data_IF_356456610381
#
_entry.id   IF_356456610381
#
_cell.length_a   1.000
_cell.length_b   1.000
_cell.length_c   1.000
_cell.angle_alpha   90.00
_cell.angle_beta   90.00
_cell.angle_gamma   90.00
#
_symmetry.space_group_name_H-M   'P 1'
#
loop_
_entity.id
_entity.type
_entity.pdbx_description
1 polymer ?
2 non-polymer ?
3 non-polymer ?
4 non-polymer ?
5 water ?
#
# COMPACT_ATOMS: atom_id res chain seq x y z
N UNK A 1 10.72 -9.87 10.93
CA UNK A 1 9.64 -9.45 11.79
C UNK A 1 9.44 -7.95 11.77
N UNK A 2 8.22 -7.51 12.08
CA UNK A 2 7.94 -6.07 12.14
C UNK A 2 8.28 -5.51 13.52
N UNK A 3 8.72 -4.25 13.54
CA UNK A 3 9.25 -3.67 14.77
C UNK A 3 8.67 -2.27 15.03
N UNK A 4 7.87 -1.75 14.10
CA UNK A 4 7.43 -0.38 14.21
C UNK A 4 5.95 -0.22 14.55
N UNK A 5 5.73 0.55 15.63
CA UNK A 5 4.38 1.06 15.85
C UNK A 5 4.27 2.44 15.18
N UNK A 6 3.82 2.45 13.92
CA UNK A 6 3.72 3.68 13.16
C UNK A 6 2.63 4.57 13.74
N UNK A 7 2.92 5.86 13.80
CA UNK A 7 1.89 6.78 14.25
C UNK A 7 1.09 7.34 13.09
N UNK A 8 -0.24 7.22 13.21
CA UNK A 8 -1.07 7.77 12.14
C UNK A 8 -1.06 9.29 12.13
N UNK A 9 -1.26 9.85 10.96
CA UNK A 9 -1.36 11.29 10.80
C UNK A 9 -2.41 11.90 11.72
N UNK A 10 -1.92 12.96 12.38
CA UNK A 10 -2.88 13.74 13.18
C UNK A 10 -3.89 14.36 12.25
N UNK A 11 -5.18 14.27 12.60
CA UNK A 11 -6.15 14.86 11.71
C UNK A 11 -6.42 14.15 10.41
N UNK A 12 -5.97 12.91 10.33
CA UNK A 12 -6.19 12.08 9.15
C UNK A 12 -7.65 12.13 8.71
N UNK A 13 -7.78 12.39 7.42
CA UNK A 13 -9.08 12.53 6.79
C UNK A 13 -9.44 11.24 6.06
N UNK A 14 -10.13 10.33 6.74
CA UNK A 14 -10.38 9.02 6.09
C UNK A 14 -11.24 9.13 4.86
N UNK A 15 -12.23 10.03 4.77
CA UNK A 15 -13.10 10.01 3.60
C UNK A 15 -12.32 10.49 2.35
N UNK A 16 -11.34 11.38 2.51
CA UNK A 16 -10.51 11.85 1.42
C UNK A 16 -9.54 10.76 0.93
N UNK A 17 -8.93 10.03 1.85
CA UNK A 17 -8.03 8.94 1.48
C UNK A 17 -8.78 7.76 0.88
N UNK A 18 -9.84 7.34 1.57
CA UNK A 18 -10.70 6.25 1.10
C UNK A 18 -11.80 6.77 0.17
N UNK A 19 -11.42 7.42 -0.93
CA UNK A 19 -12.39 8.02 -1.85
C UNK A 19 -12.59 7.16 -3.09
N UNK A 20 -12.04 5.96 -3.08
CA UNK A 20 -12.25 5.03 -4.20
C UNK A 20 -11.29 5.23 -5.35
N UNK A 21 -10.36 6.16 -5.19
CA UNK A 21 -9.36 6.42 -6.23
C UNK A 21 -8.12 5.55 -5.98
N UNK A 22 -7.17 5.64 -6.90
CA UNK A 22 -5.93 4.87 -6.95
C UNK A 22 -4.74 5.67 -6.42
N UNK A 23 -3.84 4.97 -5.77
CA UNK A 23 -2.61 5.47 -5.20
C UNK A 23 -1.48 4.60 -5.77
N UNK A 24 -0.43 5.24 -6.25
CA UNK A 24 0.74 4.57 -6.81
C UNK A 24 1.90 4.68 -5.83
N UNK A 25 2.57 3.57 -5.63
CA UNK A 25 3.80 3.60 -4.82
C UNK A 25 4.92 4.18 -5.66
N UNK A 26 5.51 5.29 -5.19
CA UNK A 26 6.57 5.84 -6.04
C UNK A 26 7.93 5.55 -5.45
N UNK A 27 8.00 5.37 -4.13
CA UNK A 27 9.21 5.14 -3.36
C UNK A 27 8.88 4.26 -2.16
N UNK A 28 9.78 3.37 -1.79
CA UNK A 28 9.48 2.50 -0.64
C UNK A 28 10.72 2.19 0.16
N UNK A 29 10.49 1.87 1.42
CA UNK A 29 11.60 1.51 2.32
C UNK A 29 11.30 0.19 3.00
N UNK A 30 11.98 -0.86 2.59
CA UNK A 30 11.89 -2.18 3.19
C UNK A 30 12.88 -2.28 4.34
N UNK A 31 12.40 -2.33 5.58
CA UNK A 31 13.34 -2.26 6.70
C UNK A 31 14.20 -3.51 6.81
N UNK A 32 13.71 -4.62 6.29
CA UNK A 32 14.45 -5.88 6.30
C UNK A 32 14.57 -6.39 4.88
N UNK A 33 15.41 -5.75 4.07
CA UNK A 33 15.57 -6.20 2.69
C UNK A 33 16.39 -7.48 2.63
N UNK A 34 16.07 -8.27 1.61
CA UNK A 34 16.74 -9.49 1.22
C UNK A 34 17.58 -9.11 -0.03
N UNK A 35 17.71 -10.02 -1.01
CA UNK A 35 18.40 -9.75 -2.27
C UNK A 35 17.28 -9.41 -3.30
N UNK A 36 16.45 -8.56 -2.73
CA UNK A 36 15.24 -7.94 -3.20
C UNK A 36 15.03 -7.65 -4.65
N UNK A 37 13.73 -7.86 -5.01
CA UNK A 37 13.25 -7.36 -6.26
C UNK A 37 13.33 -5.86 -5.99
N UNK A 38 14.54 -5.34 -6.25
CA UNK A 38 14.77 -3.92 -6.08
C UNK A 38 14.30 -3.24 -7.34
N UNK A 39 13.38 -3.97 -7.93
CA UNK A 39 12.59 -3.59 -9.08
C UNK A 39 11.17 -4.04 -8.68
N UNK A 40 10.36 -3.10 -8.24
CA UNK A 40 9.00 -3.47 -7.87
C UNK A 40 8.00 -2.38 -8.25
N UNK A 41 6.79 -2.83 -8.60
CA UNK A 41 5.73 -1.83 -8.79
C UNK A 41 4.53 -2.24 -7.93
N UNK A 42 3.88 -1.23 -7.36
CA UNK A 42 2.71 -1.52 -6.55
C UNK A 42 1.79 -0.30 -6.61
N UNK A 43 0.50 -0.62 -6.51
CA UNK A 43 -0.50 0.44 -6.51
C UNK A 43 -1.72 -0.14 -5.77
N UNK A 44 -2.61 0.71 -5.32
CA UNK A 44 -3.78 0.29 -4.57
C UNK A 44 -4.90 1.28 -4.78
N UNK A 45 -6.13 0.76 -4.63
CA UNK A 45 -7.27 1.67 -4.55
C UNK A 45 -7.84 1.52 -3.14
N UNK A 46 -8.39 2.59 -2.59
CA UNK A 46 -8.91 2.49 -1.22
C UNK A 46 -10.25 3.21 -1.21
N UNK A 47 -11.29 2.56 -0.68
CA UNK A 47 -12.58 3.24 -0.78
C UNK A 47 -13.60 2.53 0.10
N UNK A 48 -14.75 3.18 0.22
CA UNK A 48 -15.85 2.51 0.92
C UNK A 48 -16.80 1.89 -0.09
N UNK A 49 -17.07 0.60 0.06
CA UNK A 49 -17.96 -0.05 -0.91
C UNK A 49 -19.16 -0.67 -0.20
N UNK A 50 -20.34 -0.15 -0.52
CA UNK A 50 -21.59 -0.58 0.09
C UNK A 50 -21.41 -0.65 1.61
N UNK A 51 -20.85 0.45 2.14
CA UNK A 51 -20.65 0.65 3.55
C UNK A 51 -19.44 -0.01 4.14
N UNK A 52 -18.68 -0.77 3.33
CA UNK A 52 -17.54 -1.52 3.82
C UNK A 52 -16.24 -0.88 3.37
N UNK A 53 -15.34 -0.70 4.35
CA UNK A 53 -14.04 -0.11 4.00
C UNK A 53 -13.19 -1.16 3.28
N UNK A 54 -12.66 -0.82 2.11
CA UNK A 54 -11.99 -1.79 1.27
C UNK A 54 -10.67 -1.28 0.70
N UNK A 55 -9.77 -2.20 0.40
CA UNK A 55 -8.60 -1.86 -0.40
C UNK A 55 -8.35 -2.89 -1.49
N UNK A 56 -7.95 -2.45 -2.67
CA UNK A 56 -7.53 -3.38 -3.72
C UNK A 56 -6.05 -3.13 -4.01
N UNK A 57 -5.28 -4.21 -4.08
CA UNK A 57 -3.86 -4.08 -4.27
C UNK A 57 -3.43 -4.64 -5.63
N UNK A 58 -2.34 -4.08 -6.13
CA UNK A 58 -1.71 -4.61 -7.34
C UNK A 58 -0.19 -4.69 -7.13
N UNK A 59 0.39 -5.83 -7.41
CA UNK A 59 1.84 -6.02 -7.36
C UNK A 59 2.29 -6.54 -8.73
N UNK A 60 3.44 -6.06 -9.17
CA UNK A 60 4.04 -6.40 -10.45
C UNK A 60 5.56 -6.28 -10.34
N UNK A 61 6.25 -7.40 -10.46
CA UNK A 61 7.69 -7.42 -10.61
C UNK A 61 8.01 -7.17 -12.07
N UNK A 62 8.52 -6.00 -12.42
CA UNK A 62 8.74 -5.68 -13.83
C UNK A 62 9.82 -6.54 -14.50
N UNK A 63 10.62 -7.27 -13.75
CA UNK A 63 11.64 -8.14 -14.33
C UNK A 63 11.12 -9.56 -14.51
N UNK A 64 10.52 -10.13 -13.47
CA UNK A 64 10.02 -11.50 -13.55
C UNK A 64 8.64 -11.59 -14.20
N UNK A 65 7.91 -10.48 -14.21
CA UNK A 65 6.54 -10.40 -14.72
C UNK A 65 5.56 -10.99 -13.72
N UNK A 66 6.04 -11.41 -12.56
CA UNK A 66 5.09 -11.88 -11.54
C UNK A 66 4.07 -10.79 -11.21
N UNK A 67 2.81 -11.18 -11.25
CA UNK A 67 1.68 -10.27 -11.17
C UNK A 67 0.64 -10.77 -10.18
N UNK A 68 0.11 -9.90 -9.30
CA UNK A 68 -1.02 -10.41 -8.52
C UNK A 68 -1.82 -9.22 -7.98
N UNK A 69 -3.11 -9.50 -7.84
CA UNK A 69 -4.06 -8.58 -7.26
C UNK A 69 -4.63 -9.13 -5.97
N UNK A 70 -5.08 -8.23 -5.09
CA UNK A 70 -5.64 -8.61 -3.81
C UNK A 70 -6.81 -7.65 -3.50
N UNK A 71 -7.77 -8.22 -2.80
CA UNK A 71 -8.88 -7.41 -2.30
C UNK A 71 -8.96 -7.63 -0.80
N UNK A 72 -9.15 -6.53 -0.02
CA UNK A 72 -9.27 -6.68 1.39
C UNK A 72 -10.41 -5.86 1.98
N UNK A 73 -10.97 -6.44 3.03
CA UNK A 73 -11.89 -5.79 3.93
C UNK A 73 -11.06 -5.25 5.10
N UNK A 74 -11.19 -3.95 5.32
CA UNK A 74 -10.38 -3.36 6.38
C UNK A 74 -11.19 -3.24 7.68
N UNK A 75 -10.48 -3.50 8.77
CA UNK A 75 -11.04 -3.26 10.08
C UNK A 75 -10.26 -2.12 10.76
N UNK A 76 -11.00 -1.29 11.46
CA UNK A 76 -10.43 -0.11 12.09
C UNK A 76 -9.77 -0.43 13.42
N UNK A 77 -8.55 -0.02 13.65
CA UNK A 77 -7.95 -0.21 14.98
C UNK A 77 -8.02 1.14 15.70
N UNK A 78 -7.86 2.20 14.94
CA UNK A 78 -7.91 3.58 15.41
C UNK A 78 -7.87 4.49 14.19
N UNK A 79 -8.06 5.79 14.33
CA UNK A 79 -8.09 6.62 13.12
C UNK A 79 -6.80 6.54 12.34
N UNK A 80 -6.89 6.06 11.09
CA UNK A 80 -5.67 5.96 10.32
C UNK A 80 -4.87 4.68 10.47
N UNK A 81 -5.35 3.73 11.26
CA UNK A 81 -4.67 2.44 11.41
C UNK A 81 -5.66 1.29 11.27
N UNK A 82 -5.38 0.39 10.34
CA UNK A 82 -6.25 -0.67 9.83
C UNK A 82 -5.58 -2.02 9.84
N UNK A 83 -6.40 -3.05 10.01
CA UNK A 83 -5.99 -4.44 9.84
C UNK A 83 -6.71 -4.96 8.61
N UNK A 84 -6.00 -5.53 7.63
CA UNK A 84 -6.71 -6.00 6.44
C UNK A 84 -6.50 -7.49 6.16
N UNK A 85 -7.60 -8.25 6.14
CA UNK A 85 -7.48 -9.65 5.71
C UNK A 85 -7.66 -9.77 4.21
N UNK A 86 -6.59 -10.15 3.51
CA UNK A 86 -6.59 -10.11 2.06
C UNK A 86 -6.99 -11.45 1.45
N UNK A 87 -7.61 -11.35 0.28
CA UNK A 87 -7.73 -12.52 -0.59
C UNK A 87 -7.07 -12.21 -1.93
N UNK A 88 -6.33 -13.17 -2.49
CA UNK A 88 -5.74 -12.99 -3.82
C UNK A 88 -6.84 -13.23 -4.86
N UNK A 89 -6.92 -12.35 -5.83
CA UNK A 89 -7.90 -12.39 -6.90
C UNK A 89 -7.27 -12.14 -8.27
N UNK A 90 -8.01 -12.49 -9.32
CA UNK A 90 -7.60 -12.03 -10.65
C UNK A 90 -8.07 -10.58 -10.78
N UNK A 91 -7.76 -9.93 -11.91
CA UNK A 91 -8.10 -8.51 -12.05
C UNK A 91 -9.60 -8.29 -11.98
N UNK A 92 -10.38 -9.33 -12.28
CA UNK A 92 -11.84 -9.18 -12.25
C UNK A 92 -12.41 -9.48 -10.88
N UNK A 93 -11.58 -9.84 -9.90
CA UNK A 93 -12.12 -10.13 -8.58
C UNK A 93 -12.44 -11.59 -8.36
N UNK A 94 -12.23 -12.47 -9.33
CA UNK A 94 -12.43 -13.90 -9.01
C UNK A 94 -11.39 -14.41 -8.02
N UNK A 95 -11.82 -15.09 -6.95
CA UNK A 95 -10.91 -15.51 -5.90
C UNK A 95 -9.94 -16.59 -6.33
N UNK A 96 -8.67 -16.38 -6.06
CA UNK A 96 -7.60 -17.34 -6.33
C UNK A 96 -7.10 -17.99 -5.05
N UNK A 97 -7.08 -17.21 -3.97
CA UNK A 97 -6.72 -17.73 -2.67
C UNK A 97 -7.64 -16.98 -1.69
N UNK A 98 -8.37 -17.74 -0.90
CA UNK A 98 -9.44 -17.16 -0.10
C UNK A 98 -8.89 -16.50 1.15
N UNK A 99 -9.71 -15.64 1.76
CA UNK A 99 -9.29 -15.10 3.06
C UNK A 99 -8.96 -16.24 4.01
N UNK A 100 -7.90 -16.04 4.77
CA UNK A 100 -7.39 -17.01 5.71
C UNK A 100 -6.77 -16.30 6.90
N UNK A 101 -7.08 -16.77 8.10
CA UNK A 101 -6.43 -16.22 9.27
C UNK A 101 -4.92 -16.50 9.19
N UNK A 102 -4.13 -15.48 9.48
CA UNK A 102 -2.68 -15.54 9.41
C UNK A 102 -2.21 -14.79 8.17
N UNK A 103 -3.15 -14.62 7.26
CA UNK A 103 -2.92 -13.79 6.09
C UNK A 103 -3.59 -12.43 6.30
N UNK A 104 -2.82 -11.46 6.80
CA UNK A 104 -3.37 -10.11 6.91
C UNK A 104 -2.22 -9.10 6.87
N UNK A 105 -2.51 -7.84 6.55
CA UNK A 105 -1.49 -6.82 6.78
C UNK A 105 -2.10 -5.73 7.65
N UNK A 106 -1.25 -5.06 8.43
CA UNK A 106 -1.71 -3.81 9.03
C UNK A 106 -1.29 -2.65 8.14
N UNK A 107 -2.00 -1.54 8.30
CA UNK A 107 -1.63 -0.41 7.41
C UNK A 107 -1.90 0.86 8.20
N UNK A 108 -0.94 1.75 8.24
CA UNK A 108 -1.09 3.01 8.96
C UNK A 108 -0.86 4.18 8.01
N UNK A 109 -1.78 5.13 7.92
CA UNK A 109 -1.53 6.31 7.09
C UNK A 109 -0.85 7.38 7.97
N UNK A 110 0.43 7.60 7.73
CA UNK A 110 1.26 8.43 8.59
C UNK A 110 1.14 9.91 8.21
N UNK A 111 0.89 10.15 6.96
CA UNK A 111 0.67 11.41 6.29
C UNK A 111 -0.19 11.20 5.06
N UNK A 112 -1.05 12.17 4.77
CA UNK A 112 -1.75 12.20 3.51
C UNK A 112 -2.31 13.59 3.20
N UNK A 113 -2.40 13.90 1.92
CA UNK A 113 -3.14 15.10 1.52
C UNK A 113 -3.80 14.72 0.22
N UNK A 114 -4.24 15.67 -0.57
CA UNK A 114 -4.98 15.26 -1.77
C UNK A 114 -4.16 14.61 -2.86
N UNK A 115 -2.83 14.71 -2.82
CA UNK A 115 -2.05 14.12 -3.89
C UNK A 115 -1.04 13.08 -3.44
N UNK A 116 -0.72 13.04 -2.15
CA UNK A 116 0.42 12.25 -1.71
C UNK A 116 0.15 11.62 -0.35
N UNK A 117 0.92 10.57 -0.07
CA UNK A 117 0.74 9.98 1.26
C UNK A 117 1.99 9.23 1.67
N UNK A 118 2.11 9.01 2.95
CA UNK A 118 3.15 8.12 3.45
C UNK A 118 2.45 7.04 4.28
N UNK A 119 2.69 5.77 3.94
CA UNK A 119 2.09 4.73 4.78
C UNK A 119 3.15 3.78 5.32
N UNK A 120 2.80 3.11 6.42
CA UNK A 120 3.55 2.00 6.97
C UNK A 120 2.67 0.74 6.85
N UNK A 121 3.29 -0.38 6.49
CA UNK A 121 2.51 -1.61 6.47
C UNK A 121 3.35 -2.73 7.05
N UNK A 122 2.66 -3.72 7.63
CA UNK A 122 3.32 -4.92 8.10
C UNK A 122 2.54 -6.13 7.57
N UNK A 123 3.19 -6.87 6.69
CA UNK A 123 2.55 -8.04 6.08
C UNK A 123 2.79 -9.32 6.87
N UNK A 124 1.69 -10.04 7.07
CA UNK A 124 1.74 -11.37 7.67
C UNK A 124 1.21 -12.35 6.63
N UNK A 125 2.06 -13.31 6.22
CA UNK A 125 1.56 -14.27 5.24
C UNK A 125 2.15 -15.65 5.53
N UNK A 126 1.33 -16.51 6.12
CA UNK A 126 1.78 -17.88 6.37
C UNK A 126 2.97 -17.89 7.29
N UNK A 127 3.99 -18.70 7.00
CA UNK A 127 5.16 -18.70 7.89
C UNK A 127 6.32 -17.95 7.23
N UNK A 128 5.93 -16.92 6.49
CA UNK A 128 6.88 -15.99 5.90
C UNK A 128 7.45 -15.08 6.99
N UNK A 129 8.72 -14.76 6.82
CA UNK A 129 9.44 -13.85 7.72
C UNK A 129 9.45 -12.47 7.11
N UNK A 130 8.52 -11.60 7.53
CA UNK A 130 8.44 -10.29 6.87
C UNK A 130 8.62 -9.11 7.81
N UNK A 131 9.08 -8.00 7.26
CA UNK A 131 9.38 -6.85 8.09
C UNK A 131 8.62 -5.61 7.64
N UNK A 132 8.90 -4.49 8.27
CA UNK A 132 8.20 -3.25 8.05
C UNK A 132 8.47 -2.72 6.64
N UNK A 133 7.43 -2.19 6.04
CA UNK A 133 7.56 -1.54 4.75
C UNK A 133 6.95 -0.16 4.84
N UNK A 134 7.75 0.86 4.50
CA UNK A 134 7.10 2.15 4.32
C UNK A 134 6.98 2.48 2.85
N UNK A 135 5.93 3.21 2.48
CA UNK A 135 5.77 3.56 1.07
C UNK A 135 5.29 5.00 0.93
N UNK A 136 5.89 5.73 0.00
CA UNK A 136 5.45 7.04 -0.45
C UNK A 136 4.49 6.80 -1.62
N UNK A 137 3.31 7.37 -1.53
CA UNK A 137 2.27 7.22 -2.52
C UNK A 137 2.01 8.56 -3.19
N UNK A 138 1.55 8.52 -4.43
CA UNK A 138 1.06 9.71 -5.10
C UNK A 138 -0.16 9.36 -5.96
N UNK A 139 -1.03 10.32 -6.20
CA UNK A 139 -2.15 10.14 -7.12
C UNK A 139 -1.68 10.06 -8.58
N UNK A 140 -0.49 10.58 -8.86
CA UNK A 140 0.08 10.47 -10.20
C UNK A 140 1.27 9.53 -10.21
N UNK A 141 1.30 8.54 -11.10
CA UNK A 141 2.35 7.52 -10.98
C UNK A 141 3.74 8.06 -11.24
N UNK A 142 3.84 9.21 -11.90
CA UNK A 142 5.20 9.67 -12.23
C UNK A 142 5.63 10.85 -11.37
N UNK A 143 4.88 11.18 -10.32
CA UNK A 143 5.21 12.37 -9.55
C UNK A 143 6.42 12.16 -8.64
N UNK A 144 7.36 13.10 -8.74
CA UNK A 144 8.44 13.10 -7.78
C UNK A 144 7.90 13.51 -6.41
N UNK A 145 8.42 12.87 -5.38
CA UNK A 145 7.94 13.12 -4.01
C UNK A 145 8.14 14.60 -3.65
N UNK A 146 7.07 15.25 -3.22
CA UNK A 146 7.08 16.67 -2.87
C UNK A 146 7.56 16.92 -1.46
N UNK A 147 7.64 18.20 -1.08
CA UNK A 147 8.18 18.58 0.22
C UNK A 147 7.28 18.12 1.37
N UNK A 148 5.97 18.20 1.23
CA UNK A 148 5.07 17.75 2.28
C UNK A 148 5.38 16.29 2.61
N UNK A 149 5.28 15.33 1.68
CA UNK A 149 5.56 13.94 2.06
C UNK A 149 7.02 13.71 2.42
N UNK A 150 7.99 14.42 1.83
CA UNK A 150 9.35 14.13 2.27
C UNK A 150 9.60 14.62 3.71
N UNK A 151 8.94 15.73 4.07
CA UNK A 151 9.08 16.18 5.45
C UNK A 151 8.48 15.17 6.40
N UNK A 152 7.38 14.55 5.94
CA UNK A 152 6.75 13.56 6.83
C UNK A 152 7.65 12.36 7.03
N UNK A 153 8.34 11.96 5.95
CA UNK A 153 9.36 10.92 6.09
C UNK A 153 10.35 11.32 7.17
N UNK A 154 10.85 12.54 7.07
CA UNK A 154 11.81 13.02 8.07
C UNK A 154 11.21 13.00 9.47
N UNK A 155 9.99 13.50 9.60
CA UNK A 155 9.28 13.50 10.88
C UNK A 155 9.10 12.07 11.39
N UNK A 156 9.11 11.07 10.51
CA UNK A 156 8.99 9.70 10.99
C UNK A 156 10.33 9.18 11.49
N UNK A 157 11.33 10.06 11.45
CA UNK A 157 12.69 9.68 11.84
C UNK A 157 13.22 8.60 10.90
N UNK A 158 12.95 8.82 9.63
CA UNK A 158 13.42 8.08 8.49
C UNK A 158 14.21 8.96 7.53
N UNK A 159 15.09 8.37 6.73
CA UNK A 159 15.82 9.13 5.72
C UNK A 159 15.25 8.82 4.34
N UNK A 160 14.67 9.80 3.68
CA UNK A 160 14.14 9.61 2.34
C UNK A 160 15.16 9.09 1.34
N UNK A 161 16.44 9.45 1.48
CA UNK A 161 17.47 9.02 0.54
C UNK A 161 17.64 7.51 0.57
N UNK A 162 17.15 6.86 1.62
CA UNK A 162 17.28 5.40 1.66
C UNK A 162 16.12 4.76 0.91
N UNK A 163 15.06 5.51 0.61
CA UNK A 163 13.89 4.94 -0.05
C UNK A 163 14.26 4.55 -1.50
N UNK A 164 13.77 3.41 -1.96
CA UNK A 164 14.01 2.98 -3.33
C UNK A 164 12.88 3.46 -4.24
N UNK A 165 13.25 4.07 -5.37
CA UNK A 165 12.25 4.58 -6.30
C UNK A 165 11.72 3.48 -7.23
N UNK A 166 10.47 3.59 -7.66
CA UNK A 166 9.91 2.62 -8.58
C UNK A 166 9.90 3.20 -10.00
N UNK A 167 10.16 4.50 -10.06
CA UNK A 167 9.99 5.27 -11.28
C UNK A 167 10.87 4.75 -12.41
N UNK A 168 12.01 4.15 -12.06
CA UNK A 168 12.89 3.57 -13.06
C UNK A 168 12.37 2.23 -13.57
N UNK A 169 11.28 1.72 -12.99
CA UNK A 169 10.89 0.36 -13.35
C UNK A 169 9.94 0.28 -14.53
N UNK A 170 9.53 1.39 -15.15
CA UNK A 170 8.66 1.30 -16.31
C UNK A 170 7.32 0.61 -16.04
N UNK A 171 6.75 0.75 -14.86
CA UNK A 171 5.47 0.19 -14.46
C UNK A 171 4.27 0.69 -15.24
N UNK A 172 3.36 -0.18 -15.67
CA UNK A 172 2.06 0.28 -16.14
C UNK A 172 1.00 -0.41 -15.27
N UNK A 173 -0.09 0.30 -15.04
CA UNK A 173 -1.12 -0.15 -14.15
C UNK A 173 -2.49 -0.23 -14.82
N UNK A 174 -3.26 -1.25 -14.43
CA UNK A 174 -4.68 -1.27 -14.82
C UNK A 174 -5.49 -0.52 -13.77
N UNK A 175 -5.57 0.80 -13.79
CA UNK A 175 -6.26 1.47 -12.68
C UNK A 175 -7.74 1.13 -12.69
N UNK A 176 -8.31 0.86 -13.87
CA UNK A 176 -9.70 0.45 -13.93
C UNK A 176 -9.95 -0.82 -13.14
N UNK A 177 -9.08 -1.82 -13.31
CA UNK A 177 -9.37 -3.01 -12.50
C UNK A 177 -9.22 -2.73 -11.02
N UNK A 178 -8.24 -1.93 -10.61
CA UNK A 178 -8.13 -1.63 -9.18
C UNK A 178 -9.40 -0.98 -8.63
N UNK A 179 -10.00 -0.05 -9.37
CA UNK A 179 -11.19 0.61 -8.86
C UNK A 179 -12.35 -0.37 -8.80
N UNK A 180 -12.48 -1.24 -9.79
CA UNK A 180 -13.65 -2.13 -9.77
C UNK A 180 -13.52 -3.20 -8.71
N UNK A 181 -12.28 -3.59 -8.40
CA UNK A 181 -12.01 -4.54 -7.35
C UNK A 181 -12.50 -4.10 -6.00
N UNK A 182 -12.67 -2.79 -5.78
CA UNK A 182 -13.13 -2.34 -4.48
C UNK A 182 -14.46 -2.97 -4.09
N UNK A 183 -15.26 -3.37 -5.07
CA UNK A 183 -16.58 -3.91 -4.79
C UNK A 183 -16.59 -5.43 -4.67
N UNK A 184 -15.43 -6.07 -4.74
CA UNK A 184 -15.42 -7.53 -4.83
C UNK A 184 -15.07 -8.20 -3.53
X LIG B 1 4.64 -6.13 0.50
X LIG B 1 4.92 -6.07 1.67
X LIG C 1 3.52 -6.25 -1.07
X LIG C 1 3.06 -9.51 -1.18
X LIG C 1 0.70 -5.84 0.76
X LIG C 1 3.81 -2.90 -1.47
X LIG C 1 6.70 -6.59 -2.29
X LIG C 1 2.16 -7.43 -0.38
X LIG C 1 2.00 -8.74 -0.72
X LIG C 1 0.77 -9.26 -0.07
X LIG C 1 0.04 -8.22 0.42
X LIG C 1 0.95 -7.08 0.24
X LIG C 1 -1.37 -8.17 1.03
X LIG C 1 0.37 -10.76 -0.14
X LIG C 1 -0.66 -10.90 -1.28
X LIG C 1 -1.09 -12.35 -1.55
X LIG C 1 -0.27 -13.26 -1.30
X LIG C 1 -2.26 -12.52 -1.99
X LIG C 1 2.44 -4.68 -0.57
X LIG C 1 1.32 -4.67 0.25
X LIG C 1 0.87 -3.32 0.63
X LIG C 1 1.70 -2.48 -0.16
X LIG C 1 2.76 -3.35 -0.71
X LIG C 1 -0.40 -3.02 1.37
X LIG C 1 6.36 -1.07 -4.00
X LIG C 1 1.65 -1.07 -0.27
X LIG C 1 1.00 -0.35 -1.22
X LIG C 1 5.02 -4.98 -1.72
X LIG C 1 4.95 -3.66 -1.83
X LIG C 1 6.11 -3.13 -2.62
X LIG C 1 6.99 -4.09 -2.62
X LIG C 1 6.27 -5.31 -2.09
X LIG C 1 6.54 -1.64 -2.78
X LIG C 1 -1.22 -1.96 1.10
X LIG C 1 8.32 -3.88 -2.87
X LIG C 1 9.01 -3.63 -1.74
X LIG C 1 4.63 -7.70 -1.53
X LIG C 1 5.92 -7.71 -2.13
X LIG C 1 6.39 -9.03 -2.40
X LIG C 1 5.41 -9.85 -1.90
X LIG C 1 4.24 -9.02 -1.62
X LIG C 1 7.77 -9.47 -2.88
X LIG C 1 5.38 -11.37 -2.10
X LIG C 1 5.50 -11.97 -0.73
X LIG C 1 5.80 -13.41 -0.81
X LIG C 1 4.85 -14.19 -0.97
X LIG C 1 6.98 -13.74 -0.72
X LIG D 1 -3.45 -2.27 17.03
X LIG D 1 -4.47 -1.73 16.54
X LIG D 1 -2.91 -1.86 18.09
X LIG D 1 -2.84 -3.49 16.31
X LIG D 1 -2.72 -3.56 14.75
X LIG D 1 -3.06 -2.24 14.33
X LIG D 1 -1.22 -3.84 14.36
X LIG D 1 -0.18 -2.76 13.96
X LIG D 1 -0.10 -2.46 12.76
X LIG D 1 0.53 -2.21 14.84
X LIG D 1 -3.70 -4.69 14.20
X LIG D 1 -4.91 -4.69 14.53
X LIG D 1 -3.24 -5.60 13.45
#
# INVERSE_FOLDING_TARGET
ACTKNAIAQTGFNKDKYFNGDVWYVTDYLDLEPDDVPKRYCAALAAGTASGKLKEALYHYDPKTQDTFYDVSELQVESLGKYTANFKKVDKNGNVKVAVTAGNYYTFTVMYADDSSALIHTCLHKGNKDLGDLYAVLNRNKDAAAGDKVKSAVSAATLEFSKFISTKENNCAYDNDSLKSLLTK
CYN C N
HEV FE CHA CHB CHC CHD NA C1A C2A C3A C4A CMA CAA CBA CGA O1A O2A NB C1B C2B C3B C4B CMB CM1 CAB CBB NC C1C C2C C3C C4C CMC CM2 CAC CBC ND C1D C2D C3D C4D CMD CAD CBD CGD O1D O2D
CIT C1 O1 O2 C2 C3 O7 C4 C5 O3 O4 C6 O5 O6
#
